data_IF_472295631053
#
_entry.id   IF_472295631053
#
_cell.length_a   1.000
_cell.length_b   1.000
_cell.length_c   1.000
_cell.angle_alpha   90.00
_cell.angle_beta   90.00
_cell.angle_gamma   90.00
#
_symmetry.space_group_name_H-M   'P 1'
#
loop_
_entity.id
_entity.type
_entity.pdbx_description
1 polymer ?
#
# COMPACT_ATOMS: atom_id res chain seq x y z
N UNK A 1 -32.16 48.18 -50.80
CA UNK A 1 -30.89 48.02 -49.78
C UNK A 1 -31.41 48.96 -48.58
N UNK A 2 -31.34 47.88 -47.54
CA UNK A 2 -32.00 48.36 -46.34
C UNK A 2 -30.81 49.00 -45.34
N UNK A 3 -30.37 50.05 -45.63
CA UNK A 3 -29.32 50.45 -44.34
C UNK A 3 -29.95 50.78 -43.10
N UNK A 4 -29.22 50.08 -42.21
CA UNK A 4 -29.66 49.22 -40.79
C UNK A 4 -29.12 50.77 -40.04
N UNK A 5 -29.26 52.01 -39.50
CA UNK A 5 -28.69 53.03 -38.94
C UNK A 5 -28.81 52.28 -37.19
N UNK A 6 -27.74 52.05 -36.55
CA UNK A 6 -27.87 52.02 -35.51
C UNK A 6 -27.78 53.67 -34.30
N UNK A 7 -28.47 53.82 -33.75
CA UNK A 7 -28.13 55.14 -33.01
C UNK A 7 -27.25 54.84 -31.89
N UNK A 8 -26.23 56.14 -32.08
CA UNK A 8 -24.90 56.10 -31.92
C UNK A 8 -25.06 55.62 -29.71
N UNK A 9 -26.35 55.90 -28.75
CA UNK A 9 -26.35 55.62 -27.93
C UNK A 9 -26.64 53.69 -27.59
N UNK A 10 -27.14 52.54 -28.55
CA UNK A 10 -27.28 51.26 -28.68
C UNK A 10 -25.58 51.01 -29.18
N UNK A 11 -25.02 52.09 -29.87
CA UNK A 11 -23.65 51.14 -30.65
C UNK A 11 -22.94 51.29 -29.20
N UNK A 12 -22.91 52.08 -28.45
CA UNK A 12 -22.23 52.48 -27.23
C UNK A 12 -22.48 51.03 -25.73
N UNK A 13 -24.19 51.30 -26.17
CA UNK A 13 -24.19 50.09 -25.23
C UNK A 13 -23.88 48.65 -25.53
N UNK A 14 -23.36 48.57 -26.63
CA UNK A 14 -23.40 47.22 -27.14
C UNK A 14 -21.57 46.93 -26.65
N UNK A 15 -21.13 48.00 -26.89
CA UNK A 15 -19.81 47.94 -26.70
C UNK A 15 -19.03 48.34 -25.25
N UNK A 16 -20.24 48.40 -24.40
CA UNK A 16 -19.91 48.67 -22.78
C UNK A 16 -20.32 46.88 -22.43
N UNK A 17 -21.50 46.18 -23.15
CA UNK A 17 -21.86 45.05 -23.15
C UNK A 17 -20.84 43.73 -23.46
N UNK A 18 -20.16 43.98 -24.45
CA UNK A 18 -18.91 43.35 -25.29
C UNK A 18 -17.66 43.12 -24.63
N UNK A 19 -17.67 44.50 -23.98
CA UNK A 19 -16.07 44.64 -22.43
C UNK A 19 -16.40 43.89 -21.48
N UNK A 20 -17.83 44.33 -21.02
CA UNK A 20 -17.90 43.31 -19.96
C UNK A 20 -17.64 41.94 -19.79
N UNK A 21 -18.69 41.66 -20.75
CA UNK A 21 -18.22 39.64 -21.33
C UNK A 21 -17.03 39.66 -21.27
N UNK A 22 -16.07 40.48 -22.19
CA UNK A 22 -14.70 40.22 -21.74
C UNK A 22 -14.04 40.20 -20.77
N UNK A 23 -14.29 41.20 -19.55
CA UNK A 23 -13.44 41.28 -18.44
C UNK A 23 -14.23 40.10 -17.92
N UNK A 24 -15.11 39.32 -17.87
CA UNK A 24 -15.52 38.56 -17.03
C UNK A 24 -15.21 37.35 -17.63
N UNK A 25 -14.92 37.04 -18.62
CA UNK A 25 -14.01 35.61 -19.64
C UNK A 25 -12.77 35.47 -19.16
N UNK A 26 -11.97 37.40 -19.18
CA UNK A 26 -10.63 37.12 -18.51
C UNK A 26 -10.74 36.88 -17.44
N UNK A 27 -11.34 37.23 -15.87
CA UNK A 27 -11.27 36.58 -14.74
C UNK A 27 -11.62 35.31 -14.64
N UNK A 28 -12.30 34.71 -15.62
CA UNK A 28 -12.35 33.06 -15.88
C UNK A 28 -11.13 32.08 -16.06
N UNK A 29 -10.68 32.91 -17.15
CA UNK A 29 -9.41 32.20 -17.75
C UNK A 29 -8.28 33.00 -16.78
N UNK A 30 -8.23 33.67 -15.29
CA UNK A 30 -7.27 33.96 -14.85
C UNK A 30 -7.00 33.00 -13.76
N UNK A 31 -8.04 32.08 -13.32
CA UNK A 31 -7.82 30.82 -12.35
C UNK A 31 -6.92 30.20 -12.82
N UNK A 32 -5.54 29.94 -12.93
CA UNK A 32 -4.40 29.00 -12.87
C UNK A 32 -5.45 28.30 -11.76
N UNK A 33 -5.67 26.82 -12.05
CA UNK A 33 -5.91 26.19 -11.39
C UNK A 33 -4.92 25.25 -11.87
N UNK A 34 -3.82 25.13 -10.70
CA UNK A 34 -2.69 24.53 -10.53
C UNK A 34 -3.22 23.55 -9.90
N UNK A 35 -3.52 22.57 -10.95
CA UNK A 35 -3.75 21.02 -10.86
C UNK A 35 -2.07 20.53 -10.25
N UNK A 36 -2.33 20.43 -8.62
CA UNK A 36 -1.20 19.81 -8.45
C UNK A 36 -1.49 18.31 -8.47
N UNK A 37 -0.53 17.90 -9.44
CA UNK A 37 -0.14 16.42 -9.80
C UNK A 37 0.38 15.91 -8.25
N UNK A 38 -0.44 15.66 -7.42
CA UNK A 38 -0.06 15.11 -6.29
C UNK A 38 0.17 13.61 -6.77
N UNK A 39 2.07 13.37 -7.23
CA UNK A 39 2.49 11.89 -6.61
C UNK A 39 1.82 11.46 -6.03
N UNK A 40 0.74 10.34 -6.29
CA UNK A 40 0.20 9.24 -5.17
C UNK A 40 1.45 8.47 -5.11
N UNK A 41 1.90 8.34 -3.20
CA UNK A 41 3.18 7.36 -2.59
C UNK A 41 2.25 6.20 -3.08
N UNK A 42 3.31 5.68 -3.56
CA UNK A 42 2.90 4.12 -3.33
C UNK A 42 3.87 3.13 -2.25
N UNK A 43 3.58 1.86 -1.86
CA UNK A 43 3.99 1.30 -1.46
C UNK A 43 5.31 0.31 -2.14
N UNK A 44 6.38 -0.29 -1.96
CA UNK A 44 6.88 -1.36 -2.55
C UNK A 44 6.15 -2.48 -3.75
N UNK A 45 5.83 -2.28 -4.82
CA UNK A 45 5.23 -3.67 -5.70
C UNK A 45 6.38 -4.96 -5.93
N UNK A 46 7.06 -3.92 -6.07
CA UNK A 46 8.06 -5.15 -7.06
C UNK A 46 9.56 -4.36 -7.08
N UNK A 47 10.82 -5.05 -7.25
CA UNK A 47 11.93 -4.39 -7.42
C UNK A 47 12.40 -4.88 -9.06
N UNK A 48 12.55 -3.58 -9.41
CA UNK A 48 13.39 -3.33 -11.02
C UNK A 48 14.87 -4.47 -10.80
N UNK A 49 14.93 -5.23 -11.87
CA UNK A 49 16.36 -6.23 -11.48
C UNK A 49 15.95 -6.65 -12.61
N UNK A 50 17.24 -6.95 -13.54
CA UNK A 50 18.00 -7.57 -14.65
C UNK A 50 18.00 -9.16 -14.05
N UNK A 51 17.49 -9.74 -12.68
CA UNK A 51 18.09 -11.16 -12.71
C UNK A 51 16.46 -11.78 -12.29
N UNK A 52 16.19 -12.80 -12.66
CA UNK A 52 15.07 -13.47 -12.61
C UNK A 52 15.09 -14.08 -11.48
N UNK A 53 14.25 -13.42 -10.61
CA UNK A 53 14.29 -13.57 -9.20
C UNK A 53 12.93 -13.20 -9.19
N UNK A 54 12.20 -14.10 -8.02
CA UNK A 54 10.69 -14.03 -7.20
C UNK A 54 11.43 -13.43 -5.94
N UNK A 55 10.12 -12.90 -5.41
CA UNK A 55 9.95 -12.79 -4.10
C UNK A 55 8.80 -13.89 -3.22
N UNK A 56 8.87 -14.28 -2.70
CA UNK A 56 7.62 -15.12 -2.34
C UNK A 56 7.29 -14.79 -0.73
N UNK A 57 6.24 -14.27 -0.59
CA UNK A 57 5.52 -13.70 0.72
C UNK A 57 4.18 -14.55 1.12
N UNK A 58 4.37 -14.34 2.17
CA UNK A 58 3.05 -15.27 3.10
C UNK A 58 2.30 -14.07 4.02
N UNK A 59 0.78 -14.13 4.26
CA UNK A 59 0.14 -13.43 4.93
C UNK A 59 -0.28 -14.56 6.37
N UNK A 60 0.13 -14.30 7.53
CA UNK A 60 -0.09 -15.11 8.59
C UNK A 60 -0.99 -14.57 9.31
N UNK A 61 -2.21 -15.06 9.12
CA UNK A 61 -3.30 -14.43 9.85
C UNK A 61 -4.73 -15.06 10.40
N UNK A 62 -4.97 -16.16 10.52
CA UNK A 62 -5.73 -17.22 10.49
C UNK A 62 -5.65 -18.45 11.15
N UNK A 63 -4.79 -19.35 10.82
CA UNK A 63 -4.16 -20.73 11.27
C UNK A 63 -2.85 -20.84 11.10
N UNK A 64 -2.24 -21.54 11.64
CA UNK A 64 -0.83 -22.52 11.87
C UNK A 64 -0.44 -23.60 11.81
N UNK A 65 -2.03 -24.34 10.43
CA UNK A 65 -1.63 -25.99 10.95
C UNK A 65 -0.23 -26.22 9.22
N UNK A 66 -0.22 -25.53 9.12
CA UNK A 66 0.78 -25.77 7.48
C UNK A 66 2.02 -25.05 8.09
N UNK A 67 2.42 -24.64 8.72
CA UNK A 67 3.40 -24.02 9.44
C UNK A 67 4.41 -24.84 8.86
N UNK A 68 5.05 -26.21 9.71
CA UNK A 68 5.87 -27.07 9.54
C UNK A 68 5.89 -27.45 7.63
N UNK A 69 4.84 -27.55 7.59
CA UNK A 69 4.73 -27.97 5.89
C UNK A 69 5.00 -26.96 4.88
N UNK A 70 5.17 -25.71 5.12
CA UNK A 70 5.39 -24.74 4.62
C UNK A 70 7.10 -24.94 4.84
N UNK A 71 7.74 -24.98 5.86
CA UNK A 71 9.06 -24.69 6.21
C UNK A 71 9.67 -26.22 5.58
N UNK A 72 9.12 -26.91 5.42
CA UNK A 72 9.92 -28.40 4.38
C UNK A 72 9.74 -28.26 2.90
N UNK A 73 8.69 -27.36 2.60
CA UNK A 73 8.83 -27.08 1.63
C UNK A 73 9.84 -26.36 0.74
N UNK A 74 9.61 -24.78 1.75
CA UNK A 74 10.23 -24.16 1.36
C UNK A 74 11.90 -24.35 1.41
N UNK A 75 12.48 -25.49 2.39
CA UNK A 75 13.80 -25.94 2.49
C UNK A 75 13.99 -27.00 1.25
N UNK A 76 12.94 -27.49 0.82
CA UNK A 76 13.14 -28.65 -0.13
C UNK A 76 13.95 -28.00 -1.21
N UNK A 77 13.12 -26.81 -1.25
CA UNK A 77 13.73 -26.01 -2.61
C UNK A 77 14.18 -24.90 -2.56
N UNK A 78 15.06 -24.91 -1.28
CA UNK A 78 16.26 -24.08 -0.75
C UNK A 78 15.97 -22.52 -1.11
N UNK A 79 14.32 -22.49 -1.11
CA UNK A 79 13.99 -20.90 -0.96
C UNK A 79 13.66 -20.40 0.61
N UNK A 80 13.93 -18.57 0.04
CA UNK A 80 13.65 -18.36 1.69
C UNK A 80 12.28 -17.38 1.38
N UNK A 81 11.63 -17.28 2.34
CA UNK A 81 10.08 -16.34 2.22
C UNK A 81 10.02 -15.34 3.15
N UNK A 82 9.27 -14.10 3.17
CA UNK A 82 9.09 -13.18 3.93
C UNK A 82 7.60 -13.43 4.40
N UNK A 83 7.33 -13.51 5.93
CA UNK A 83 6.00 -14.04 6.33
C UNK A 83 5.50 -12.54 7.12
N UNK A 84 4.14 -12.07 7.04
CA UNK A 84 3.66 -11.13 7.30
C UNK A 84 2.65 -11.45 8.37
N UNK A 85 3.11 -11.24 9.28
CA UNK A 85 2.65 -11.40 10.59
C UNK A 85 1.70 -10.83 11.29
N UNK A 86 0.22 -11.14 11.21
CA UNK A 86 -0.71 -10.34 12.52
C UNK A 86 0.13 -10.62 14.11
N UNK A 87 -0.06 -9.41 14.83
CA UNK A 87 0.39 -9.49 16.28
C UNK A 87 -0.52 -10.69 17.18
N UNK A 88 -2.09 -10.69 17.05
CA UNK A 88 -2.75 -11.44 17.72
C UNK A 88 -2.00 -12.88 17.11
N UNK A 89 -2.36 -13.20 15.75
CA UNK A 89 -1.36 -14.52 15.60
C UNK A 89 -0.28 -14.94 15.89
N UNK A 90 0.55 -14.09 16.11
CA UNK A 90 1.88 -13.93 16.65
C UNK A 90 1.67 -14.35 18.01
N UNK A 91 0.98 -13.69 18.82
CA UNK A 91 0.53 -14.33 20.13
C UNK A 91 0.07 -15.30 20.65
N UNK A 92 -0.85 -15.86 19.68
CA UNK A 92 -1.35 -17.03 19.90
C UNK A 92 -0.27 -18.34 19.31
N UNK A 93 0.40 -18.22 18.59
CA UNK A 93 1.23 -19.11 17.84
C UNK A 93 2.39 -18.71 17.87
N UNK A 94 3.10 -18.29 19.03
CA UNK A 94 4.79 -17.62 18.89
C UNK A 94 5.76 -18.76 18.37
N UNK A 95 5.70 -20.33 18.88
CA UNK A 95 6.11 -21.33 18.45
C UNK A 95 6.16 -21.27 16.68
N UNK A 96 5.41 -21.09 16.41
CA UNK A 96 5.10 -20.93 14.89
C UNK A 96 5.95 -20.00 14.24
N UNK A 97 6.01 -18.56 14.83
CA UNK A 97 6.95 -17.29 14.20
C UNK A 97 8.57 -17.91 14.40
N UNK A 98 8.84 -18.68 15.86
CA UNK A 98 9.77 -18.27 15.80
C UNK A 98 10.53 -19.40 14.97
N UNK A 99 9.61 -20.65 14.60
CA UNK A 99 10.35 -21.87 13.74
C UNK A 99 10.46 -20.71 12.29
N UNK A 100 9.18 -20.50 11.47
CA UNK A 100 9.98 -19.70 10.37
C UNK A 100 11.18 -19.09 10.49
N UNK A 101 11.27 -17.76 11.28
CA UNK A 101 12.65 -17.27 11.67
C UNK A 101 13.29 -18.03 12.21
N UNK A 102 13.64 -19.40 12.56
CA UNK A 102 14.84 -20.39 12.82
C UNK A 102 15.34 -20.91 11.77
N UNK A 103 14.40 -21.09 10.89
CA UNK A 103 14.24 -21.85 9.27
C UNK A 103 14.85 -20.16 8.46
N UNK A 104 15.45 -19.53 8.92
CA UNK A 104 15.94 -18.22 8.69
C UNK A 104 14.63 -17.75 7.15
N UNK A 105 14.05 -17.69 7.28
CA UNK A 105 13.03 -16.62 6.93
C UNK A 105 12.99 -15.25 7.37
N UNK A 106 12.64 -14.63 6.75
CA UNK A 106 11.99 -12.95 7.34
C UNK A 106 10.91 -12.87 7.86
N UNK A 107 11.18 -12.66 8.74
CA UNK A 107 9.43 -12.31 10.08
C UNK A 107 9.43 -10.60 9.74
N UNK A 108 7.81 -10.26 9.10
CA UNK A 108 7.49 -9.20 8.93
C UNK A 108 6.22 -8.59 9.64
N UNK A 109 5.98 -7.22 9.20
CA UNK A 109 4.56 -6.92 10.09
C UNK A 109 3.25 -6.79 9.46
N UNK A 110 2.46 -7.45 9.94
CA UNK A 110 0.60 -7.58 8.98
C UNK A 110 -0.61 -6.52 9.90
N UNK A 111 0.24 -5.79 10.77
CA UNK A 111 -0.64 -5.35 11.85
C UNK A 111 -0.99 -5.81 13.31
N UNK A 112 -1.60 -5.23 14.11
CA UNK A 112 -1.69 -6.11 15.72
C UNK A 112 -2.74 -7.16 15.21
N UNK A 113 -4.23 -6.07 14.96
CA UNK A 113 -5.53 -6.89 15.13
C UNK A 113 -6.14 -7.09 13.60
N UNK A 114 -5.23 -6.61 12.19
CA UNK A 114 -5.44 -6.81 11.03
C UNK A 114 -7.05 -5.76 10.62
N UNK A 115 -6.68 -4.89 11.18
CA UNK A 115 -7.32 -3.61 10.80
C UNK A 115 -7.07 -3.32 9.22
N UNK A 116 -7.74 -2.54 8.95
CA UNK A 116 -7.89 -2.05 7.44
C UNK A 116 -7.83 -0.29 7.66
N UNK A 117 -6.34 -0.14 7.38
CA UNK A 117 -5.48 0.85 7.75
C UNK A 117 -6.41 2.41 7.02
N UNK A 118 -7.11 2.23 5.49
CA UNK A 118 -8.21 3.04 5.62
C UNK A 118 -9.55 3.52 6.51
N UNK A 119 -9.54 2.90 7.45
CA UNK A 119 -10.64 2.86 8.56
C UNK A 119 -10.33 3.12 10.07
N UNK A 120 -8.72 3.40 9.80
CA UNK A 120 -8.17 3.68 11.08
C UNK A 120 -7.35 5.32 10.99
N UNK A 121 -7.47 5.86 12.52
CA UNK A 121 -6.74 7.43 12.24
C UNK A 121 -5.29 7.13 12.48
N UNK A 122 -4.69 8.11 12.31
CA UNK A 122 -3.12 7.96 11.96
C UNK A 122 -2.89 7.06 13.10
N UNK A 123 -3.29 7.41 14.71
CA UNK A 123 -2.91 6.67 15.89
C UNK A 123 -3.26 5.44 15.74
N UNK A 124 -4.27 5.51 15.48
CA UNK A 124 -4.58 3.86 15.51
C UNK A 124 -3.70 2.77 14.41
N UNK A 125 -3.47 3.58 13.46
CA UNK A 125 -2.42 2.62 12.34
C UNK A 125 -0.88 2.46 13.30
N UNK A 126 -0.38 3.74 13.90
CA UNK A 126 0.74 3.28 14.72
C UNK A 126 0.65 2.86 16.07
N UNK A 127 -0.08 2.66 16.36
CA UNK A 127 -0.29 1.48 17.37
C UNK A 127 -0.47 0.21 16.36
N UNK A 128 -1.52 -0.13 15.92
CA UNK A 128 -1.26 -1.60 15.11
C UNK A 128 -0.13 -1.92 14.86
N UNK A 129 1.08 -1.14 14.05
CA UNK A 129 2.20 -1.39 13.86
C UNK A 129 3.26 -1.61 14.60
N UNK A 130 3.23 -0.55 16.42
CA UNK A 130 3.98 -0.70 17.28
C UNK A 130 3.92 -1.70 17.82
N UNK A 131 2.60 -2.07 17.91
CA UNK A 131 2.42 -3.46 18.81
C UNK A 131 2.61 -4.47 18.56
N UNK A 132 2.34 -5.10 17.12
CA UNK A 132 2.66 -5.88 16.26
C UNK A 132 4.00 -6.59 16.11
N UNK A 133 5.11 -4.72 16.03
CA UNK A 133 6.01 -5.21 16.59
C UNK A 133 6.63 -5.23 17.76
N UNK A 134 6.35 -5.24 18.70
CA UNK A 134 6.69 -5.27 19.88
C UNK A 134 6.97 -6.98 20.02
N UNK A 135 5.26 -7.62 19.19
CA UNK A 135 5.16 -9.50 19.82
C UNK A 135 6.11 -9.83 18.83
N UNK A 136 6.60 -9.11 17.34
CA UNK A 136 7.50 -10.26 16.73
C UNK A 136 8.86 -9.96 17.39
N UNK A 137 9.29 -8.96 17.62
CA UNK A 137 10.75 -8.62 18.19
C UNK A 137 10.81 -9.25 19.52
N UNK A 138 10.03 -9.91 20.39
CA UNK A 138 10.04 -10.71 21.65
C UNK A 138 9.85 -11.84 21.26
N UNK A 139 9.79 -12.51 20.05
CA UNK A 139 10.10 -13.83 19.78
C UNK A 139 10.60 -14.26 19.04
N UNK A 140 11.53 -12.97 17.90
CA UNK A 140 12.67 -13.37 16.91
C UNK A 140 13.96 -12.84 17.66
N UNK A 141 13.70 -11.64 18.69
CA UNK A 141 14.82 -11.37 19.22
C UNK A 141 16.01 -10.17 17.91
N UNK A 142 14.73 -10.09 17.42
CA UNK A 142 15.42 -9.32 15.60
C UNK A 142 14.80 -8.00 15.28
N UNK A 143 14.93 -6.85 14.71
CA UNK A 143 14.05 -5.67 14.52
C UNK A 143 13.36 -6.20 13.65
N UNK A 144 12.00 -5.72 13.64
CA UNK A 144 10.93 -5.69 12.23
C UNK A 144 10.92 -4.57 11.62
N UNK A 145 11.37 -4.51 10.40
CA UNK A 145 11.31 -3.25 9.31
C UNK A 145 10.48 -3.37 8.25
N UNK A 146 9.69 -4.58 7.94
CA UNK A 146 8.99 -4.39 6.89
C UNK A 146 7.70 -4.90 7.48
N UNK A 147 6.63 -3.57 6.95
CA UNK A 147 4.99 -4.09 7.16
C UNK A 147 4.22 -3.97 5.91
N UNK A 148 3.21 -5.01 5.78
CA UNK A 148 2.01 -5.00 4.81
C UNK A 148 1.22 -4.72 5.35
N UNK A 149 0.00 -3.62 4.86
CA UNK A 149 -1.19 -3.25 5.15
C UNK A 149 -2.01 -4.51 4.59
N UNK A 150 -3.20 -5.08 6.26
CA UNK A 150 -4.34 -5.92 6.27
C UNK A 150 -4.98 -5.62 4.58
N UNK A 151 -5.40 -6.70 4.20
CA UNK A 151 -5.69 -6.70 2.47
C UNK A 151 -5.08 -5.53 1.60
N UNK A 152 -4.16 -5.39 1.69
CA UNK A 152 -3.53 -4.80 0.56
C UNK A 152 -3.99 -3.18 0.80
N UNK A 153 -4.67 -2.94 2.00
CA UNK A 153 -5.97 -1.49 1.84
C UNK A 153 -4.82 -0.38 2.50
N UNK A 154 -4.10 0.24 1.56
CA UNK A 154 -3.48 1.39 2.58
C UNK A 154 -3.92 2.81 1.73
N UNK A 155 -3.11 3.72 2.85
CA UNK A 155 -3.31 4.88 1.89
C UNK A 155 -1.96 5.68 2.75
N UNK A 156 -2.02 7.27 2.04
CA UNK A 156 -1.09 8.14 1.96
C UNK A 156 -0.54 8.52 3.80
N UNK A 157 -1.69 8.49 4.45
CA UNK A 157 -1.42 8.65 5.63
C UNK A 157 -0.29 7.27 6.69
N UNK A 158 -1.43 5.95 5.84
CA UNK A 158 -0.19 5.14 6.37
C UNK A 158 0.99 5.02 6.01
N UNK A 159 1.42 4.90 4.52
CA UNK A 159 2.73 5.36 4.36
C UNK A 159 3.42 6.07 5.05
N UNK A 160 3.08 7.34 5.43
CA UNK A 160 3.47 8.37 6.29
C UNK A 160 4.22 7.85 7.93
N UNK A 161 2.73 7.51 7.94
CA UNK A 161 3.16 7.06 9.64
C UNK A 161 4.52 5.49 9.58
N UNK A 162 4.70 4.48 8.61
CA UNK A 162 5.57 3.78 8.42
C UNK A 162 7.00 4.54 8.33
N UNK A 163 6.70 5.43 7.14
CA UNK A 163 8.15 6.36 7.28
C UNK A 163 8.67 6.98 8.31
N UNK A 164 7.65 7.37 9.33
CA UNK A 164 8.20 7.99 10.69
C UNK A 164 8.57 6.54 11.20
N UNK A 165 8.20 5.93 11.53
CA UNK A 165 8.16 4.32 12.48
C UNK A 165 9.84 3.89 11.90
N UNK A 166 10.14 4.07 10.47
CA UNK A 166 11.56 3.39 10.00
C UNK A 166 11.08 2.23 9.49
N UNK A 167 9.78 2.21 8.96
CA UNK A 167 9.01 1.01 8.32
C UNK A 167 8.73 1.07 6.85
N UNK A 168 9.40 0.15 6.11
CA UNK A 168 8.68 -0.14 4.53
C UNK A 168 7.87 -0.91 4.54
N UNK A 169 6.65 -0.23 3.87
CA UNK A 169 5.48 -0.95 3.09
C UNK A 169 5.54 -1.52 1.61
N UNK A 170 5.56 -2.87 1.71
CA UNK A 170 5.90 -4.10 0.80
C UNK A 170 4.21 -4.55 0.32
N UNK A 171 3.74 -4.32 -0.51
CA UNK A 171 2.68 -4.88 -1.47
C UNK A 171 2.90 -6.26 -2.16
N UNK A 172 2.67 -6.59 -3.24
CA UNK A 172 2.42 -7.79 -3.98
C UNK A 172 2.59 -7.14 -5.67
N UNK A 173 2.77 -7.49 -6.87
CA UNK A 173 2.59 -7.35 -8.11
C UNK A 173 1.64 -8.54 -8.50
N UNK A 174 2.04 -9.80 -7.90
CA UNK A 174 1.05 -11.37 -8.47
C UNK A 174 0.61 -11.89 -6.96
N UNK A 175 -0.69 -12.19 -7.49
CA UNK A 175 -1.43 -12.76 -6.60
C UNK A 175 -1.52 -14.43 -6.15
N UNK A 176 -1.52 -15.20 -5.43
CA UNK A 176 -1.55 -16.14 -5.88
C UNK A 176 -2.97 -16.38 -4.67
N UNK A 177 -4.49 -16.53 -5.26
CA UNK A 177 -5.69 -16.82 -4.21
C UNK A 177 -5.25 -18.15 -4.01
N UNK A 178 -4.53 -18.14 -2.87
CA UNK A 178 -4.21 -19.59 -2.02
C UNK A 178 -5.83 -19.94 -1.72
N UNK A 179 -6.31 -20.95 -2.41
CA UNK A 179 -7.58 -21.55 -1.96
C UNK A 179 -6.98 -23.28 -1.67
N UNK A 180 -5.57 -24.12 -2.42
CA UNK A 180 -5.38 -25.21 -2.17
C UNK A 180 -3.75 -25.25 -2.22
N UNK A 181 -3.21 -25.84 -1.07
CA UNK A 181 -1.64 -26.07 -0.96
C UNK A 181 -1.29 -26.68 -2.22
N UNK A 182 -1.92 -27.48 -3.13
CA UNK A 182 -1.20 -27.86 -4.58
C UNK A 182 -0.72 -26.65 -5.62
N UNK A 183 -1.17 -25.41 -5.29
CA UNK A 183 0.03 -24.16 -5.82
C UNK A 183 1.34 -23.77 -6.10
N UNK A 184 1.91 -24.16 -4.71
CA UNK A 184 3.59 -24.36 -4.03
C UNK A 184 4.11 -24.93 -4.95
N UNK A 185 3.06 -26.61 -5.20
CA UNK A 185 4.17 -27.46 -5.94
C UNK A 185 4.17 -27.14 -7.41
N UNK A 186 3.35 -25.88 -8.34
CA UNK A 186 3.21 -25.48 -9.29
C UNK A 186 4.74 -24.49 -9.78
N UNK A 187 4.72 -23.47 -8.30
CA UNK A 187 5.94 -22.30 -8.81
C UNK A 187 6.90 -22.62 -8.75
N UNK A 188 7.41 -24.09 -8.21
CA UNK A 188 9.08 -24.70 -8.29
C UNK A 188 9.15 -25.91 -9.40
N UNK A 189 8.00 -26.44 -10.22
CA UNK A 189 7.99 -27.23 -10.94
C UNK A 189 8.64 -26.79 -12.29
N UNK A 190 9.25 -25.67 -12.55
CA UNK A 190 9.55 -24.53 -14.00
C UNK A 190 10.87 -24.60 -13.55
#
# INVERSE_FOLDING_TARGET
MFMWTVSKQKFIGILCIIFAIAVILGLFFNTNISVGTTTRKLPIYSVDTNEKKIAITFDAAWTNQDTEQIIEILKKHNAKATFFIVGDWAEKFPESVKAFFDAGHTIANHSDTHKAFSKCSREEIKEEIVNCNKKLEAITDAPVTLVRAPSGDYTDQSLEVCKELGMTMIQWNCDILDTKVKLIYTIFRK
#
